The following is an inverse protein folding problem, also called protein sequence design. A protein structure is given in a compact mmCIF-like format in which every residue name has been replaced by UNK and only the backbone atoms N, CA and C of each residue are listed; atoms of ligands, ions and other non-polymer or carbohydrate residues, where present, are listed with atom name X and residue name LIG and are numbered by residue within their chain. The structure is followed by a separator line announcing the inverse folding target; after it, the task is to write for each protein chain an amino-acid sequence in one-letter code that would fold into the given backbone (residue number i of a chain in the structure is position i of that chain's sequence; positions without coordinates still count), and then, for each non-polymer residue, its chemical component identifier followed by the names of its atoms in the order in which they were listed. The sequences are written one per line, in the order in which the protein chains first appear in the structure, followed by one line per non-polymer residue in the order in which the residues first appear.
data_IF_403241491852
#
_entry.id   IF_403241491852
#
_cell.length_a   1.000
_cell.length_b   1.000
_cell.length_c   1.000
_cell.angle_alpha   90.00
_cell.angle_beta   90.00
_cell.angle_gamma   90.00
#
_symmetry.space_group_name_H-M   'P 1'
#
loop_
_entity.id
_entity.type
_entity.pdbx_description
1 polymer ?
#
# COMPACT_ATOMS: atom_id res chain seq x y z
N UNK A 1 -18.75 21.09 8.94
CA UNK A 1 -18.37 19.68 9.87
C UNK A 1 -19.72 18.46 9.50
N UNK A 2 -19.48 18.05 8.41
CA UNK A 2 -20.80 16.46 8.17
C UNK A 2 -20.73 15.71 9.47
N UNK A 3 -21.44 15.78 10.59
CA UNK A 3 -22.24 15.26 11.90
C UNK A 3 -22.02 13.79 11.21
N UNK A 4 -20.95 12.84 11.65
CA UNK A 4 -21.02 11.33 11.89
C UNK A 4 -22.88 11.05 12.63
N UNK A 5 -23.44 9.91 11.50
CA UNK A 5 -24.57 9.64 11.91
C UNK A 5 -24.23 8.68 13.24
N UNK A 6 -25.98 8.52 13.84
CA UNK A 6 -25.64 7.89 15.04
C UNK A 6 -24.95 6.44 15.03
N UNK A 7 -24.38 5.82 16.02
CA UNK A 7 -23.76 4.63 15.71
C UNK A 7 -25.02 3.54 16.11
N UNK A 8 -25.69 2.42 15.40
CA UNK A 8 -26.49 1.42 15.67
C UNK A 8 -26.56 0.89 16.88
N UNK A 9 -27.49 0.84 17.66
CA UNK A 9 -27.72 -0.01 18.80
C UNK A 9 -27.57 -2.23 18.55
N UNK A 10 -27.32 -2.78 19.29
CA UNK A 10 -26.68 -4.00 19.54
C UNK A 10 -27.77 -4.91 18.75
N UNK A 11 -28.94 -4.52 18.73
CA UNK A 11 -29.95 -5.23 17.83
C UNK A 11 -29.88 -5.31 16.52
N UNK A 12 -29.90 -3.86 16.03
CA UNK A 12 -29.74 -3.58 14.89
C UNK A 12 -28.56 -3.70 14.17
N UNK A 13 -27.15 -3.85 14.81
CA UNK A 13 -25.90 -4.16 14.24
C UNK A 13 -26.17 -5.88 14.55
N UNK A 14 -26.65 -6.42 15.00
CA UNK A 14 -26.79 -8.01 14.62
C UNK A 14 -27.25 -8.61 13.62
N UNK A 15 -28.60 -7.30 13.17
CA UNK A 15 -29.35 -7.22 12.37
C UNK A 15 -28.88 -7.59 11.22
N UNK A 16 -28.20 -6.18 10.79
CA UNK A 16 -27.26 -5.83 9.57
C UNK A 16 -26.41 -6.59 9.50
N UNK A 17 -25.48 -7.54 10.20
CA UNK A 17 -24.50 -8.73 10.08
C UNK A 17 -25.31 -9.45 10.03
N UNK A 18 -26.27 -9.78 9.80
CA UNK A 18 -26.89 -11.28 9.34
C UNK A 18 -27.25 -10.84 7.93
N UNK A 19 -27.91 -9.92 7.77
CA UNK A 19 -28.60 -9.42 6.54
C UNK A 19 -26.80 -9.14 5.57
N UNK A 20 -26.11 -9.00 6.17
CA UNK A 20 -24.99 -8.79 5.34
C UNK A 20 -24.41 -10.41 5.11
N UNK A 21 -23.88 -11.51 5.90
CA UNK A 21 -24.06 -12.56 6.05
C UNK A 21 -25.06 -13.12 4.60
N UNK A 22 -25.69 -13.22 4.79
CA UNK A 22 -27.68 -13.54 3.30
C UNK A 22 -26.97 -12.84 1.86
N UNK A 23 -25.88 -11.97 1.70
CA UNK A 23 -25.45 -11.26 0.52
C UNK A 23 -26.00 -9.77 0.19
N UNK A 24 -26.68 -9.15 1.30
CA UNK A 24 -26.89 -7.93 1.14
C UNK A 24 -25.61 -7.07 1.12
N UNK A 25 -25.35 -6.07 0.18
CA UNK A 25 -24.48 -5.45 0.18
C UNK A 25 -24.59 -3.95 0.62
N UNK A 26 -26.49 -3.17 0.50
CA UNK A 26 -27.05 -2.11 1.77
C UNK A 26 -26.66 -2.31 3.40
N UNK A 27 -27.08 -3.40 3.42
CA UNK A 27 -26.10 -3.61 4.91
C UNK A 27 -25.06 -3.39 4.96
N UNK A 28 -23.77 -3.97 4.19
CA UNK A 28 -22.56 -3.81 4.38
C UNK A 28 -22.11 -2.22 4.21
N UNK A 29 -22.85 -1.14 4.07
CA UNK A 29 -22.77 0.11 3.33
C UNK A 29 -23.45 0.67 4.71
N UNK A 30 -24.33 0.41 4.99
CA UNK A 30 -25.34 0.99 6.76
C UNK A 30 -24.20 0.48 7.71
N UNK A 31 -23.33 -0.69 7.84
CA UNK A 31 -22.34 -1.19 9.16
C UNK A 31 -21.27 -0.26 8.59
N UNK A 32 -20.84 0.05 7.98
CA UNK A 32 -19.61 1.28 7.48
C UNK A 32 -19.81 2.74 8.17
N UNK A 33 -21.09 3.13 7.53
CA UNK A 33 -21.53 4.18 7.31
C UNK A 33 -21.78 4.95 9.25
N UNK A 34 -22.55 3.96 9.70
CA UNK A 34 -22.65 3.98 11.06
C UNK A 34 -21.61 3.80 12.05
N UNK A 35 -20.58 2.79 11.85
CA UNK A 35 -19.11 2.96 12.36
C UNK A 35 -17.99 4.00 11.97
N UNK A 36 -18.19 4.84 11.30
CA UNK A 36 -17.55 5.71 10.63
C UNK A 36 -16.85 6.63 11.72
N UNK A 37 -17.94 7.16 13.01
CA UNK A 37 -17.25 7.41 13.95
C UNK A 37 -15.91 6.64 14.95
N UNK A 38 -16.14 5.97 14.96
CA UNK A 38 -14.94 4.86 15.48
C UNK A 38 -13.70 5.07 14.51
N UNK A 39 -13.97 4.99 13.23
CA UNK A 39 -12.53 5.40 12.48
C UNK A 39 -12.23 6.47 12.80
N UNK A 40 -12.82 7.85 13.35
CA UNK A 40 -12.51 9.15 13.54
C UNK A 40 -11.67 9.42 14.89
N UNK A 41 -12.38 7.78 15.71
CA UNK A 41 -12.10 7.75 17.54
C UNK A 41 -10.73 7.27 17.25
N UNK A 42 -10.25 6.33 16.74
CA UNK A 42 -9.14 5.67 16.46
C UNK A 42 -7.73 6.60 15.46
N UNK A 43 -8.56 7.20 14.64
CA UNK A 43 -7.69 7.86 14.22
C UNK A 43 -6.78 8.87 14.62
N UNK A 44 -7.32 9.93 15.79
CA UNK A 44 -7.29 10.69 16.44
C UNK A 44 -6.16 10.64 17.45
N UNK A 45 -5.68 9.15 17.59
CA UNK A 45 -4.51 8.86 18.47
C UNK A 45 -3.20 8.66 17.88
N UNK A 46 -3.65 9.46 16.39
CA UNK A 46 -2.52 9.28 15.51
C UNK A 46 -2.15 10.45 15.09
N UNK A 47 -2.77 11.85 15.31
CA UNK A 47 -2.81 12.85 14.84
C UNK A 47 -1.77 13.51 15.29
N UNK A 48 -0.53 13.08 15.87
CA UNK A 48 0.48 13.76 16.61
C UNK A 48 1.99 13.23 14.81
N UNK A 49 1.24 12.79 14.27
CA UNK A 49 2.21 11.88 12.81
C UNK A 49 2.09 13.44 11.70
N UNK A 50 2.60 13.91 10.56
CA UNK A 50 3.04 14.63 9.55
C UNK A 50 1.99 13.92 8.79
N UNK A 51 0.95 13.56 8.78
CA UNK A 51 0.14 12.76 8.45
C UNK A 51 -1.34 13.52 8.12
N UNK A 52 -1.82 14.44 7.15
CA UNK A 52 -3.26 14.61 7.08
C UNK A 52 -4.31 13.83 7.91
N UNK A 53 -5.26 14.47 8.55
CA UNK A 53 -6.14 14.01 8.85
C UNK A 53 -7.28 13.08 8.17
N UNK A 54 -7.66 13.39 7.05
CA UNK A 54 -8.29 12.98 5.87
C UNK A 54 -7.74 11.60 5.53
N UNK A 55 -6.04 11.57 5.33
CA UNK A 55 -5.93 10.28 5.07
C UNK A 55 -5.69 9.40 5.80
N UNK A 56 -5.51 10.00 7.27
CA UNK A 56 -5.89 8.77 8.53
C UNK A 56 -6.78 8.25 8.96
N UNK A 57 -8.26 9.14 8.31
CA UNK A 57 -9.22 8.77 8.14
C UNK A 57 -9.74 7.88 6.94
N UNK A 58 -9.53 8.17 5.55
CA UNK A 58 -9.47 7.00 4.74
C UNK A 58 -8.74 5.92 4.89
N UNK A 59 -7.91 5.79 5.24
CA UNK A 59 -7.03 4.16 5.48
C UNK A 59 -7.70 3.77 6.55
N UNK A 60 -8.35 4.13 7.83
CA UNK A 60 -8.72 3.92 9.16
C UNK A 60 -10.18 3.26 8.31
N UNK A 61 -10.87 3.90 7.32
CA UNK A 61 -11.88 3.44 6.35
C UNK A 61 -11.49 1.85 6.12
N UNK A 62 -10.41 1.67 5.54
CA UNK A 62 -10.15 0.52 4.64
C UNK A 62 -10.23 -0.63 6.02
N UNK A 63 -9.51 -0.14 6.94
CA UNK A 63 -9.42 -0.93 8.07
C UNK A 63 -10.63 -1.44 8.55
N UNK A 64 -12.25 -0.57 8.63
CA UNK A 64 -13.32 -0.87 8.96
C UNK A 64 -13.87 -1.27 8.20
N UNK A 65 -13.91 -1.60 6.93
CA UNK A 65 -14.29 -2.30 5.54
C UNK A 65 -13.65 -3.56 5.92
N UNK A 66 -12.74 -4.12 6.01
CA UNK A 66 -11.90 -5.32 6.36
C UNK A 66 -12.27 -5.59 7.37
N UNK A 67 -12.38 -5.48 8.40
CA UNK A 67 -12.95 -5.95 9.55
C UNK A 67 -14.65 -6.06 9.46
N UNK A 68 -15.56 -5.49 8.97
CA UNK A 68 -16.96 -5.70 8.50
C UNK A 68 -16.71 -7.12 7.35
N UNK A 69 -16.27 -7.36 6.71
CA UNK A 69 -16.15 -8.36 5.42
C UNK A 69 -15.71 -9.38 6.30
N UNK A 70 -14.66 -9.54 7.37
CA UNK A 70 -14.05 -10.69 8.04
C UNK A 70 -14.48 -11.19 9.71
N UNK A 71 -15.25 -10.38 10.09
CA UNK A 71 -16.07 -10.66 10.76
C UNK A 71 -16.69 -11.97 11.32
N UNK A 72 -17.17 -12.30 12.16
CA UNK A 72 -17.48 -13.82 12.56
C UNK A 72 -18.36 -13.71 13.53
N UNK A 73 -19.33 -13.29 13.95
CA UNK A 73 -20.56 -13.31 15.29
C UNK A 73 -20.39 -14.59 15.84
N UNK A 74 -20.02 -15.61 15.84
CA UNK A 74 -19.44 -16.68 16.45
C UNK A 74 -18.76 -16.55 17.17
N UNK A 75 -18.03 -15.59 17.16
CA UNK A 75 -16.69 -15.68 18.07
C UNK A 75 -16.72 -14.13 18.62
N UNK A 76 -16.73 -14.40 20.66
CA UNK A 76 -17.21 -13.56 21.68
C UNK A 76 -17.10 -12.33 21.28
N UNK A 77 -15.90 -11.51 20.23
CA UNK A 77 -15.43 -10.37 20.48
C UNK A 77 -16.67 -9.43 19.92
N UNK A 78 -17.39 -7.73 20.70
CA UNK A 78 -17.81 -7.24 19.77
C UNK A 78 -17.34 -6.72 19.04
N UNK A 79 -18.10 -6.83 17.58
CA UNK A 79 -17.57 -6.03 16.17
C UNK A 79 -16.82 -4.50 16.19
N UNK A 80 -17.32 -3.55 17.68
CA UNK A 80 -16.88 -2.29 17.80
C UNK A 80 -15.21 -2.71 17.75
N UNK A 81 -15.08 -3.93 19.02
CA UNK A 81 -13.67 -4.00 19.50
C UNK A 81 -12.87 -4.73 18.17
N UNK A 82 -13.61 -5.49 17.48
CA UNK A 82 -12.71 -6.48 16.29
C UNK A 82 -11.94 -4.87 15.30
N UNK A 83 -12.94 -3.94 15.07
CA UNK A 83 -13.13 -3.10 14.06
C UNK A 83 -11.81 -2.65 14.54
N UNK A 84 -12.23 -1.73 16.07
CA UNK A 84 -11.03 -1.11 16.28
C UNK A 84 -9.51 -1.25 16.11
N UNK A 85 -9.04 -3.12 16.26
CA UNK A 85 -8.21 -3.51 16.18
C UNK A 85 -7.63 -3.49 14.49
N UNK A 86 -8.57 -3.63 13.28
CA UNK A 86 -8.54 -4.00 12.58
C UNK A 86 -7.99 -2.03 11.70
N UNK A 87 -8.76 -1.13 12.16
CA UNK A 87 -8.41 0.51 11.80
C UNK A 87 -6.95 0.61 12.55
N UNK A 88 -6.42 0.03 13.55
CA UNK A 88 -4.91 0.11 14.36
C UNK A 88 -4.50 -0.55 13.55
N UNK A 89 -4.36 -1.82 13.09
CA UNK A 89 -3.59 -1.96 12.28
C UNK A 89 -3.65 -1.44 10.72
N UNK A 90 -4.44 -0.93 10.42
CA UNK A 90 -4.13 -0.48 8.66
C UNK A 90 -3.57 0.96 9.07
N UNK A 91 -3.62 1.12 10.15
CA UNK A 91 -2.96 2.54 10.61
C UNK A 91 -1.69 2.79 10.45
N UNK A 92 -1.04 1.91 11.28
CA UNK A 92 0.08 1.39 11.46
C UNK A 92 1.11 0.50 10.64
N UNK A 93 0.27 0.07 9.77
CA UNK A 93 1.07 -0.65 8.36
C UNK A 93 1.05 0.34 7.74
N UNK A 94 0.20 1.40 7.24
CA UNK A 94 0.58 2.75 6.87
C UNK A 94 1.94 3.35 7.50
N UNK A 95 1.76 3.63 8.34
CA UNK A 95 3.35 4.28 9.23
C UNK A 95 4.19 3.63 9.21
N UNK A 96 4.46 2.40 8.97
CA UNK A 96 5.32 1.66 9.14
C UNK A 96 6.36 1.80 7.19
N UNK A 97 4.94 1.59 6.40
CA UNK A 97 5.52 2.12 5.06
C UNK A 97 6.09 3.19 4.85
N UNK A 98 5.23 4.38 5.34
CA UNK A 98 6.22 5.87 5.58
C UNK A 98 6.99 5.58 5.36
N UNK A 99 7.49 5.06 7.25
CA UNK A 99 9.03 5.29 7.67
C UNK A 99 10.27 4.78 6.83
N UNK A 100 9.43 3.98 5.92
CA UNK A 100 10.68 3.13 5.27
C UNK A 100 10.97 3.74 3.81
N UNK A 101 10.00 4.67 3.34
CA UNK A 101 9.82 5.66 2.13
C UNK A 101 10.71 6.90 2.58
N UNK A 102 10.35 7.46 4.04
CA UNK A 102 11.02 8.45 4.21
C UNK A 102 12.64 8.31 4.21
N UNK A 103 13.31 7.49 3.48
CA UNK A 103 14.94 7.34 3.55
C UNK A 103 14.91 7.02 1.92
N UNK A 104 13.58 7.52 1.26
CA UNK A 104 14.25 8.12 -0.18
C UNK A 104 13.91 9.15 -0.51
N UNK A 105 15.30 9.67 -0.91
CA UNK A 105 15.48 11.04 -1.44
C UNK A 105 14.69 11.10 -2.99
N UNK A 106 14.26 11.88 -3.20
CA UNK A 106 14.07 12.47 -4.86
C UNK A 106 15.40 12.77 -5.54
N UNK A 107 15.40 12.11 -6.74
CA UNK A 107 16.59 12.31 -7.51
C UNK A 107 16.52 13.63 -7.84
N UNK A 108 15.07 13.91 -8.49
CA UNK A 108 15.19 15.92 -8.61
C UNK A 108 14.96 17.01 -7.49
N UNK A 109 15.80 16.23 -6.12
CA UNK A 109 15.82 17.06 -5.26
C UNK A 109 17.07 18.42 -5.58
N UNK A 110 17.00 19.97 -5.11
CA UNK A 110 17.99 20.87 -4.91
C UNK A 110 18.68 20.43 -4.12
N UNK A 111 20.28 20.13 -3.96
CA UNK A 111 21.28 20.02 -3.40
C UNK A 111 21.69 21.27 -3.26
N UNK A 112 22.00 22.30 -4.45
CA UNK A 112 22.69 23.29 -4.36
C UNK A 112 21.97 23.93 -5.52
N UNK A 113 22.81 25.31 -5.88
CA UNK A 113 22.70 26.28 -7.04
C UNK A 113 24.51 26.25 -7.41
N UNK A 114 24.48 26.30 -8.28
CA UNK A 114 25.90 26.71 -9.01
C UNK A 114 26.43 28.17 -9.09
N UNK A 115 27.37 28.83 -9.21
CA UNK A 115 27.98 29.86 -9.55
C UNK A 115 26.93 30.83 -10.31
N UNK A 116 26.36 30.19 -11.19
CA UNK A 116 25.50 31.12 -12.22
C UNK A 116 24.15 31.29 -11.68
N UNK A 117 23.44 30.35 -10.17
CA UNK A 117 22.60 30.57 -9.70
C UNK A 117 21.07 29.37 -10.18
N UNK A 118 22.03 28.32 -11.50
CA UNK A 118 21.51 27.19 -11.53
C UNK A 118 21.42 25.81 -10.65
N UNK A 119 19.88 25.75 -10.21
CA UNK A 119 19.71 24.70 -9.39
C UNK A 119 20.38 23.22 -9.68
N UNK A 120 20.99 22.74 -8.96
CA UNK A 120 21.80 21.13 -8.81
C UNK A 120 20.99 20.45 -8.66
N UNK A 121 20.12 19.72 -9.01
CA UNK A 121 20.02 17.98 -8.92
C UNK A 121 20.42 17.03 -7.97
N UNK A 122 20.20 15.85 -7.46
CA UNK A 122 20.88 14.87 -7.00
C UNK A 122 21.20 13.83 -8.27
N UNK A 123 20.40 14.37 -9.38
CA UNK A 123 20.33 13.22 -10.88
C UNK A 123 21.82 13.62 -11.69
N UNK A 124 21.89 15.57 -11.14
CA UNK A 124 23.16 15.86 -11.51
C UNK A 124 24.67 15.24 -11.74
N UNK A 125 24.50 14.73 -9.86
CA UNK A 125 25.79 14.86 -9.72
C UNK A 125 26.04 12.96 -9.43
N UNK A 126 25.29 11.92 -9.42
CA UNK A 126 25.11 10.55 -9.87
C UNK A 126 25.59 10.08 -10.88
N UNK A 127 27.10 9.86 -10.82
CA UNK A 127 27.45 9.11 -12.09
C UNK A 127 26.51 7.86 -12.51
N UNK A 128 26.45 7.86 -13.78
CA UNK A 128 26.36 6.64 -14.58
C UNK A 128 27.62 5.90 -14.45
N UNK A 129 27.42 4.49 -14.24
CA UNK A 129 28.44 3.83 -14.44
C UNK A 129 28.65 3.89 -15.43
N UNK A 130 30.22 3.48 -15.81
CA UNK A 130 30.71 3.64 -17.27
C UNK A 130 30.69 2.50 -17.97
N UNK A 131 29.60 2.74 -18.97
CA UNK A 131 29.56 1.80 -20.27
C UNK A 131 30.67 1.29 -21.06
N UNK A 132 31.24 0.12 -20.66
CA UNK A 132 32.66 0.21 -21.59
C UNK A 132 31.56 -0.32 -22.82
N UNK A 133 31.21 0.36 -23.91
CA UNK A 133 30.65 -0.39 -24.88
C UNK A 133 31.52 -1.24 -25.97
N UNK A 134 33.06 -1.49 -25.59
CA UNK A 134 34.11 -2.30 -26.53
C UNK A 134 33.45 -3.98 -25.45
N UNK A 135 33.40 -3.95 -24.15
CA UNK A 135 32.92 -5.08 -23.33
C UNK A 135 31.15 -5.66 -23.90
N UNK A 136 30.58 -4.63 -24.12
CA UNK A 136 29.11 -5.19 -24.44
C UNK A 136 29.12 -5.56 -25.43
N UNK A 137 29.87 -4.83 -26.21
CA UNK A 137 29.86 -5.36 -28.15
C UNK A 137 30.86 -6.80 -27.68
N UNK A 138 31.33 -6.86 -27.04
CA UNK A 138 32.27 -8.29 -27.42
C UNK A 138 31.47 -9.28 -26.15
N UNK A 139 30.65 -9.14 -25.41
CA UNK A 139 29.45 -9.85 -25.03
C UNK A 139 28.52 -10.29 -25.56
N UNK A 140 28.40 -9.44 -26.51
CA UNK A 140 26.69 -9.10 -27.13
C UNK A 140 27.45 -10.49 -28.51
N UNK A 141 28.34 -10.16 -29.17
CA UNK A 141 29.12 -11.34 -29.82
C UNK A 141 28.99 -12.61 -29.80
N UNK A 142 30.49 -12.37 -28.45
CA UNK A 142 30.31 -13.77 -28.00
C UNK A 142 28.92 -14.57 -27.61
N UNK A 143 27.93 -14.25 -27.08
CA UNK A 143 26.26 -14.56 -26.97
C UNK A 143 25.85 -14.93 -28.21
N UNK A 144 26.07 -14.03 -29.19
CA UNK A 144 25.86 -14.47 -30.74
C UNK A 144 26.21 -15.58 -31.15
N UNK A 145 27.45 -15.63 -31.15
CA UNK A 145 28.51 -16.66 -31.59
C UNK A 145 27.97 -17.75 -30.54
N UNK A 146 27.51 -18.15 -29.43
CA UNK A 146 27.00 -19.35 -28.68
C UNK A 146 25.96 -19.50 -29.34
N UNK A 147 24.55 -18.86 -29.53
CA UNK A 147 23.75 -19.32 -29.99
C UNK A 147 23.22 -19.80 -31.36
N UNK A 148 24.32 -19.66 -31.93
CA UNK A 148 24.62 -20.14 -33.06
C UNK A 148 25.09 -21.63 -33.55
N UNK A 149 25.97 -21.96 -32.13
CA UNK A 149 26.52 -23.20 -31.99
C UNK A 149 25.49 -24.23 -31.06
N UNK A 150 24.83 -23.78 -30.35
CA UNK A 150 23.98 -24.66 -29.44
C UNK A 150 23.16 -25.12 -30.62
N UNK A 151 22.32 -25.29 -31.55
CA UNK A 151 21.29 -25.99 -31.88
C UNK A 151 22.44 -27.79 -32.99
N UNK A 152 23.90 -27.18 -33.29
CA UNK A 152 24.61 -28.04 -33.80
C UNK A 152 25.00 -28.79 -32.75
N UNK A 153 25.51 -28.45 -31.32
CA UNK A 153 25.82 -29.42 -30.27
C UNK A 153 24.74 -29.91 -29.72
N UNK A 154 23.30 -29.84 -29.00
CA UNK A 154 22.73 -30.19 -28.74
C UNK A 154 21.66 -31.14 -29.53
N UNK A 155 21.30 -32.26 -28.96
CA UNK A 155 20.38 -32.99 -29.41
C UNK A 155 18.77 -32.37 -29.29
N UNK A 156 17.74 -32.42 -30.18
CA UNK A 156 16.47 -32.09 -30.34
C UNK A 156 15.60 -31.90 -29.05
N UNK A 157 15.96 -32.95 -28.17
CA UNK A 157 15.64 -33.01 -26.59
C UNK A 157 15.56 -32.00 -25.80
N UNK A 158 17.04 -31.75 -25.80
CA UNK A 158 17.97 -30.76 -25.12
C UNK A 158 17.53 -29.25 -25.31
N UNK A 159 17.61 -29.41 -26.75
CA UNK A 159 17.52 -27.77 -27.29
C UNK A 159 15.97 -27.00 -27.01
N UNK A 160 14.92 -28.44 -26.58
CA UNK A 160 13.56 -28.00 -26.21
C UNK A 160 12.93 -27.41 -24.59
N UNK A 161 13.74 -27.52 -23.95
CA UNK A 161 14.28 -27.38 -22.70
C UNK A 161 14.61 -25.92 -22.00
#
# INVERSE_FOLDING_TARGET
MKTFLKPLSAAEEKFYLLQFQRGDPEAKNILIERNLRLVAHVAKKYQGCDEDPDDLISIGTIGLIKAISTFDPCRTSKLSTYAARCIDNELLMMLRARKKRSREVSLYEPIGTDREGNEISLLDIIESPPVDVVEDCFQKDSISHLLSHIPQILTQKEYEV
#
